data_IF_820724847741
#
_entry.id   IF_820724847741
#
_cell.length_a   1.000
_cell.length_b   1.000
_cell.length_c   1.000
_cell.angle_alpha   90.00
_cell.angle_beta   90.00
_cell.angle_gamma   90.00
#
_symmetry.space_group_name_H-M   'P 1'
#
loop_
_entity.id
_entity.type
_entity.pdbx_description
1 polymer ?
#
# COMPACT_ATOMS: atom_id res chain seq x y z
N UNK A 1 7.35 -3.62 -26.53
CA UNK A 1 6.48 -2.95 -25.69
C UNK A 1 6.48 -1.50 -25.80
N UNK A 2 5.80 -0.31 -25.61
CA UNK A 2 5.78 0.97 -25.42
C UNK A 2 5.52 1.37 -24.13
N UNK A 3 6.81 1.60 -23.68
CA UNK A 3 6.55 2.03 -21.90
C UNK A 3 6.20 3.67 -22.21
N UNK A 4 5.05 3.69 -21.69
CA UNK A 4 4.56 4.89 -21.51
C UNK A 4 4.57 5.86 -20.48
N UNK A 5 5.34 6.78 -20.48
CA UNK A 5 5.31 7.86 -19.19
C UNK A 5 4.10 8.51 -18.96
N UNK A 6 3.56 8.27 -17.79
CA UNK A 6 2.31 8.28 -17.45
C UNK A 6 2.53 9.64 -16.37
N UNK A 7 3.97 10.16 -16.03
CA UNK A 7 4.05 11.45 -15.61
C UNK A 7 3.70 12.57 -16.53
N UNK A 8 3.77 12.50 -17.66
CA UNK A 8 3.28 13.84 -18.88
C UNK A 8 1.78 13.99 -18.43
N UNK A 9 0.76 13.26 -18.09
CA UNK A 9 -0.18 13.50 -17.84
C UNK A 9 -0.90 14.46 -16.84
N UNK A 10 0.80 15.21 -16.02
CA UNK A 10 0.41 16.13 -14.91
C UNK A 10 0.26 17.26 -15.67
N UNK A 11 1.21 17.80 -16.93
CA UNK A 11 1.35 18.78 -17.55
C UNK A 11 -0.26 19.28 -18.10
N UNK A 12 -1.35 18.42 -17.99
CA UNK A 12 -2.48 18.40 -18.54
C UNK A 12 -3.24 19.09 -17.80
N UNK A 13 -2.95 18.87 -16.35
CA UNK A 13 -3.59 19.41 -15.93
C UNK A 13 -3.58 20.75 -14.91
N UNK A 14 -4.62 21.31 -14.32
CA UNK A 14 -4.86 23.00 -13.93
C UNK A 14 -3.98 23.00 -12.52
N UNK A 15 -4.10 24.35 -12.19
CA UNK A 15 -3.03 24.41 -11.08
C UNK A 15 -3.73 23.92 -9.45
N UNK A 16 -4.93 23.66 -9.40
CA UNK A 16 -5.88 23.28 -9.02
C UNK A 16 -6.33 21.91 -8.35
N UNK A 17 -5.73 20.82 -9.48
CA UNK A 17 -6.45 19.35 -9.53
C UNK A 17 -4.88 18.82 -9.56
N UNK A 18 -5.30 17.82 -8.22
CA UNK A 18 -4.23 17.40 -8.00
C UNK A 18 -3.56 15.59 -8.82
N UNK A 19 -2.34 15.24 -9.14
CA UNK A 19 -2.25 14.36 -9.94
C UNK A 19 -1.54 13.21 -8.96
N UNK A 20 -2.61 12.06 -8.96
CA UNK A 20 -2.08 10.72 -7.87
C UNK A 20 -2.30 9.65 -8.88
N UNK A 21 -0.90 9.04 -8.44
CA UNK A 21 -0.30 8.00 -9.27
C UNK A 21 -0.27 6.41 -8.63
N UNK A 22 -0.75 5.14 -9.57
CA UNK A 22 -0.52 4.47 -9.17
C UNK A 22 0.18 3.65 -10.09
N UNK A 23 1.23 2.94 -9.35
CA UNK A 23 2.34 1.75 -10.66
C UNK A 23 3.15 0.97 -9.91
N UNK A 24 2.64 -0.01 -9.13
CA UNK A 24 3.33 -1.11 -8.30
C UNK A 24 4.35 -0.43 -7.45
N UNK A 25 4.20 0.90 -6.61
CA UNK A 25 5.30 0.96 -5.54
C UNK A 25 5.51 0.90 -5.22
N UNK A 26 6.88 0.56 -4.14
CA UNK A 26 7.34 0.51 -3.22
C UNK A 26 7.09 1.75 -2.34
N UNK A 27 7.80 1.91 -0.78
CA UNK A 27 8.00 2.99 0.00
C UNK A 27 8.90 4.26 -0.88
N UNK A 28 10.23 3.78 -1.27
CA UNK A 28 11.30 4.24 -1.53
C UNK A 28 11.11 5.31 -3.05
N UNK A 29 10.42 4.05 -3.85
CA UNK A 29 10.32 4.38 -5.68
C UNK A 29 8.87 5.40 -4.95
N UNK A 30 8.27 5.91 -4.16
CA UNK A 30 7.05 6.21 -4.00
C UNK A 30 7.69 7.66 -3.35
N UNK A 31 8.46 7.53 -2.58
CA UNK A 31 9.19 8.79 -2.29
C UNK A 31 10.07 9.84 -2.92
N UNK A 32 10.47 8.65 -4.11
CA UNK A 32 11.43 9.45 -4.89
C UNK A 32 10.74 9.99 -6.22
N UNK A 33 9.49 9.62 -6.11
CA UNK A 33 8.29 10.18 -7.44
C UNK A 33 7.96 11.00 -6.55
N UNK A 34 7.60 11.47 -5.70
CA UNK A 34 6.77 12.53 -5.07
C UNK A 34 7.81 13.64 -4.60
N UNK A 35 9.06 13.39 -4.42
CA UNK A 35 10.83 14.41 -4.20
C UNK A 35 10.78 14.96 -5.69
N UNK A 36 10.80 13.85 -6.47
CA UNK A 36 11.04 14.59 -8.09
C UNK A 36 10.09 15.48 -8.96
N UNK A 37 8.99 15.60 -7.95
CA UNK A 37 7.76 16.28 -8.96
C UNK A 37 6.52 15.85 -9.12
N UNK A 38 6.79 14.71 -9.69
CA UNK A 38 5.96 13.76 -10.71
C UNK A 38 4.64 13.57 -10.45
N UNK A 39 4.57 13.67 -9.09
CA UNK A 39 3.05 13.22 -8.90
C UNK A 39 2.94 14.07 -7.35
N UNK A 40 1.71 14.10 -6.66
CA UNK A 40 1.00 14.94 -5.47
C UNK A 40 0.73 13.90 -4.53
N UNK A 41 0.46 12.81 -5.37
CA UNK A 41 0.19 11.69 -4.00
C UNK A 41 0.53 10.34 -4.80
N UNK A 42 0.54 9.46 -3.96
CA UNK A 42 0.83 7.80 -4.55
C UNK A 42 -0.30 6.83 -3.53
N UNK A 43 -1.20 5.98 -4.83
CA UNK A 43 -1.78 5.33 -4.44
C UNK A 43 -1.67 3.50 -4.45
N UNK A 44 -1.86 3.44 -3.38
CA UNK A 44 -1.31 1.70 -3.09
C UNK A 44 -2.68 1.26 -2.96
N UNK A 45 -2.84 0.17 -4.14
CA UNK A 45 -4.41 -1.05 -3.99
C UNK A 45 -3.60 -2.03 -3.16
N UNK A 46 -3.09 -3.14 -3.57
CA UNK A 46 -2.90 -4.24 -3.04
C UNK A 46 -1.90 -4.49 -1.76
N UNK A 47 -1.27 -3.20 -1.40
CA UNK A 47 -0.68 -3.45 0.04
C UNK A 47 -1.42 -2.67 0.86
N UNK A 48 -2.58 -2.37 0.50
CA UNK A 48 -3.63 -1.44 1.90
C UNK A 48 -4.80 -2.34 1.96
N UNK A 49 -4.79 -3.59 0.87
CA UNK A 49 -5.32 -4.97 0.88
C UNK A 49 -5.31 -5.77 2.26
N UNK A 50 -3.85 -5.89 2.15
CA UNK A 50 -3.35 -6.42 3.33
C UNK A 50 -2.27 -6.19 4.51
N UNK A 51 -2.58 -5.08 4.57
CA UNK A 51 -1.92 -3.68 5.71
C UNK A 51 -2.92 -2.79 5.72
N UNK A 52 -4.09 -2.69 6.77
CA UNK A 52 -5.05 -1.98 6.93
C UNK A 52 -4.33 -0.73 7.34
N UNK A 53 -3.13 -0.84 8.26
CA UNK A 53 -2.26 0.49 8.72
C UNK A 53 -0.90 0.80 8.05
N UNK A 54 -1.13 0.12 6.71
CA UNK A 54 0.18 0.44 5.70
C UNK A 54 0.47 1.91 5.68
N UNK A 55 -0.05 3.21 5.99
CA UNK A 55 0.18 4.63 6.17
C UNK A 55 1.32 4.25 7.68
N UNK A 56 0.73 3.96 8.57
CA UNK A 56 1.54 3.70 9.83
C UNK A 56 2.72 3.20 9.83
N UNK A 57 3.15 1.50 9.09
CA UNK A 57 3.83 0.81 8.21
C UNK A 57 4.68 1.95 7.71
N UNK A 58 4.29 2.92 6.29
CA UNK A 58 5.51 3.82 5.94
C UNK A 58 6.21 4.49 6.32
N UNK A 59 5.46 5.30 7.52
CA UNK A 59 6.00 6.37 8.18
C UNK A 59 6.97 5.83 9.25
N UNK A 60 6.68 4.70 9.69
CA UNK A 60 7.75 3.80 10.53
C UNK A 60 8.18 2.71 10.40
N UNK A 61 8.55 2.69 8.92
CA UNK A 61 9.72 1.72 8.37
C UNK A 61 9.62 0.58 8.90
N UNK A 62 8.06 0.45 9.09
CA UNK A 62 7.89 -1.06 10.11
C UNK A 62 7.51 -2.31 8.22
N UNK A 63 7.65 -3.30 8.95
CA UNK A 63 7.33 -4.48 8.14
C UNK A 63 6.16 -4.68 6.92
N UNK A 64 6.19 -4.72 6.05
CA UNK A 64 5.11 -4.52 5.18
C UNK A 64 4.22 -6.71 5.09
N UNK A 65 3.38 -6.43 5.17
CA UNK A 65 2.81 -7.78 4.73
C UNK A 65 2.42 -7.96 3.44
N UNK A 66 3.27 -8.53 2.51
CA UNK A 66 3.15 -8.37 1.25
C UNK A 66 1.79 -9.61 0.14
N UNK A 67 1.98 -10.72 1.18
CA UNK A 67 0.79 -11.67 1.14
C UNK A 67 -0.50 -10.89 0.83
N UNK A 68 -0.91 -10.49 -0.19
CA UNK A 68 -2.30 -9.73 -0.32
C UNK A 68 -2.96 -11.22 -1.29
N UNK A 69 -4.26 -12.06 -0.72
CA UNK A 69 -4.70 -13.31 -1.47
C UNK A 69 -5.57 -11.94 -1.97
N UNK A 70 -5.70 -12.26 -3.55
CA UNK A 70 -6.23 -11.84 -4.42
C UNK A 70 -7.51 -12.58 -4.51
N UNK A 71 -7.78 -13.93 -4.12
CA UNK A 71 -8.79 -14.58 -3.78
C UNK A 71 -9.57 -14.01 -2.59
N UNK A 72 -9.39 -14.17 -1.97
CA UNK A 72 -10.05 -13.08 -0.64
C UNK A 72 -10.96 -12.16 -0.98
N UNK A 73 -10.35 -10.93 -2.35
CA UNK A 73 -10.96 -9.91 -2.64
C UNK A 73 -12.25 -10.26 -3.25
N UNK A 74 -12.71 -12.02 -4.03
CA UNK A 74 -13.57 -11.47 -5.13
C UNK A 74 -14.68 -12.84 -4.70
N UNK A 75 -15.94 -12.28 -3.98
CA UNK A 75 -16.41 -13.25 -3.60
C UNK A 75 -16.47 -14.49 -2.23
N UNK A 76 -15.20 -14.26 -1.50
CA UNK A 76 -15.05 -14.45 -0.23
C UNK A 76 -16.17 -13.72 0.85
N UNK A 77 -16.21 -14.11 1.87
CA UNK A 77 -17.59 -13.55 2.99
C UNK A 77 -16.46 -12.60 3.85
N UNK A 78 -16.91 -11.83 4.09
CA UNK A 78 -16.83 -10.58 5.34
C UNK A 78 -15.36 -10.84 5.94
N UNK A 79 -15.49 -12.10 6.44
CA UNK A 79 -14.42 -12.26 7.43
C UNK A 79 -13.18 -12.76 7.17
N UNK A 80 -12.94 -13.17 5.50
CA UNK A 80 -11.49 -13.24 5.06
C UNK A 80 -11.20 -11.83 4.58
N UNK A 81 -11.76 -11.19 4.29
CA UNK A 81 -11.29 -9.63 3.66
C UNK A 81 -10.84 -8.77 5.32
N UNK A 82 -11.79 -8.82 5.94
CA UNK A 82 -11.24 -7.93 7.01
C UNK A 82 -10.74 -8.21 8.15
N UNK A 83 -10.17 -10.26 8.08
CA UNK A 83 -9.36 -10.19 8.92
C UNK A 83 -7.62 -9.98 9.12
N UNK A 84 -7.04 -9.14 8.33
CA UNK A 84 -6.06 -9.20 7.40
C UNK A 84 -5.32 -8.25 8.65
N UNK A 85 -4.26 -8.51 9.96
CA UNK A 85 -3.50 -7.69 11.19
C UNK A 85 -2.97 -6.77 10.93
N UNK A 86 -3.37 -6.01 11.68
CA UNK A 86 -2.50 -4.88 12.09
C UNK A 86 -0.70 -4.89 12.56
N UNK A 87 -0.07 -4.22 12.41
CA UNK A 87 1.59 -4.09 12.49
C UNK A 87 1.36 -4.92 14.14
N UNK A 88 0.28 -4.16 15.11
CA UNK A 88 0.19 -4.30 16.84
C UNK A 88 -0.33 -5.63 16.79
N UNK A 89 -1.44 -5.62 16.54
CA UNK A 89 -2.27 -7.53 16.69
C UNK A 89 -0.97 -8.53 15.82
N UNK A 90 -0.29 -8.17 15.16
CA UNK A 90 0.91 -9.41 14.79
C UNK A 90 1.71 -9.24 15.52
N UNK A 91 2.19 -8.16 15.96
CA UNK A 91 3.28 -8.30 17.19
C UNK A 91 2.71 -9.04 19.11
N UNK A 92 1.63 -8.77 18.51
CA UNK A 92 -0.02 -9.18 19.81
C UNK A 92 0.36 -11.02 19.81
N UNK A 93 -0.23 -11.27 18.57
CA UNK A 93 -0.24 -12.61 17.99
C UNK A 93 1.09 -13.25 18.54
N UNK A 94 2.17 -13.25 17.86
CA UNK A 94 3.80 -13.64 18.20
C UNK A 94 3.66 -13.79 19.26
N UNK A 95 3.68 -12.91 20.51
CA UNK A 95 4.47 -12.29 21.35
C UNK A 95 3.44 -13.58 22.51
N UNK A 96 2.37 -14.03 22.19
CA UNK A 96 1.34 -14.30 22.66
C UNK A 96 1.30 -16.52 22.28
N UNK A 97 1.38 -16.42 21.04
CA UNK A 97 1.48 -17.63 20.72
C UNK A 97 3.05 -18.72 20.79
N UNK A 98 3.93 -17.92 21.37
CA UNK A 98 4.90 -19.00 22.11
C UNK A 98 4.89 -18.54 23.27
N UNK A 99 3.60 -18.15 24.10
CA UNK A 99 3.58 -18.58 25.40
C UNK A 99 3.04 -20.06 25.97
N UNK A 100 1.93 -20.69 24.44
CA UNK A 100 1.76 -22.19 24.53
C UNK A 100 3.07 -23.34 24.57
N UNK A 101 3.78 -22.92 25.03
CA UNK A 101 4.52 -24.05 24.99
C UNK A 101 4.82 -24.78 26.51
#
# INVERSE_FOLDING_TARGET
DIEIDIYQFKKLLGPRTSFFVNRNYNASKGLKTLQDGKADAIVFGRLYISNPDLASRLIKEQELNTNYDMTKGWGCGSDEYTSYPTCENRLYDVLHDHAKI
#
